data_IF_892700271852
#
_entry.id   IF_892700271852
#
_cell.length_a   1.000
_cell.length_b   1.000
_cell.length_c   1.000
_cell.angle_alpha   90.00
_cell.angle_beta   90.00
_cell.angle_gamma   90.00
#
_symmetry.space_group_name_H-M   'P 1'
#
loop_
_entity.id
_entity.type
_entity.pdbx_description
1 polymer ?
#
# COMPACT_ATOMS: atom_id res chain seq x y z
N UNK A 1 3.30 -22.42 -9.23
CA UNK A 1 3.82 -22.90 -7.77
C UNK A 1 4.71 -21.72 -7.55
N UNK A 2 5.45 -21.03 -8.13
CA UNK A 2 6.30 -20.39 -8.02
C UNK A 2 5.47 -18.98 -7.63
N UNK A 3 4.24 -18.65 -8.16
CA UNK A 3 3.21 -17.61 -7.59
C UNK A 3 2.85 -17.75 -6.35
N UNK A 4 2.47 -18.47 -6.60
CA UNK A 4 1.81 -18.38 -4.93
C UNK A 4 2.61 -18.50 -3.51
N UNK A 5 4.11 -18.94 -4.12
CA UNK A 5 4.90 -18.65 -3.42
C UNK A 5 4.95 -17.36 -2.97
N UNK A 6 5.04 -16.49 -3.84
CA UNK A 6 5.36 -15.45 -3.81
C UNK A 6 4.29 -14.39 -2.94
N UNK A 7 2.70 -14.52 -3.45
CA UNK A 7 1.55 -14.07 -2.25
C UNK A 7 1.85 -14.15 -1.37
N UNK A 8 1.86 -15.84 -1.05
CA UNK A 8 2.33 -16.36 0.92
C UNK A 8 3.45 -15.48 1.35
N UNK A 9 4.36 -15.27 0.94
CA UNK A 9 5.49 -14.67 1.29
C UNK A 9 5.22 -13.21 1.24
N UNK A 10 4.41 -12.32 0.25
CA UNK A 10 4.63 -11.20 0.47
C UNK A 10 3.12 -10.93 1.71
N UNK A 11 2.33 -11.85 1.82
CA UNK A 11 0.83 -11.57 2.97
C UNK A 11 1.72 -11.88 4.33
N UNK A 12 2.63 -12.99 4.00
CA UNK A 12 3.40 -13.22 5.80
C UNK A 12 3.98 -12.16 6.31
N UNK A 13 4.92 -11.55 5.06
CA UNK A 13 5.48 -10.33 5.45
C UNK A 13 4.82 -9.24 5.83
N UNK A 14 3.85 -8.88 5.44
CA UNK A 14 2.74 -8.34 5.58
C UNK A 14 2.36 -8.14 6.87
N UNK A 15 1.62 -9.28 7.35
CA UNK A 15 1.69 -9.53 8.65
C UNK A 15 2.40 -9.89 9.64
N UNK A 16 3.95 -10.18 9.28
CA UNK A 16 4.70 -10.27 10.43
C UNK A 16 4.87 -8.54 10.82
N UNK A 17 5.08 -7.92 9.80
CA UNK A 17 5.62 -6.58 10.02
C UNK A 17 3.91 -5.69 11.30
N UNK A 18 2.63 -6.55 10.87
CA UNK A 18 1.26 -5.47 11.41
C UNK A 18 1.44 -6.36 12.82
N UNK A 19 1.88 -7.25 13.21
CA UNK A 19 2.07 -7.78 14.83
C UNK A 19 3.20 -7.14 15.23
N UNK A 20 4.23 -7.25 14.66
CA UNK A 20 5.51 -6.51 15.17
C UNK A 20 5.36 -5.08 15.17
N UNK A 21 4.94 -4.52 14.63
CA UNK A 21 4.77 -3.14 14.92
C UNK A 21 3.16 -2.36 16.17
N UNK A 22 2.37 -3.59 15.94
CA UNK A 22 1.19 -3.78 17.37
C UNK A 22 1.70 -4.04 18.44
N UNK A 23 2.79 -4.52 18.63
CA UNK A 23 3.30 -4.69 20.37
C UNK A 23 3.62 -3.28 20.78
N UNK A 24 4.48 -2.60 20.58
CA UNK A 24 4.55 -1.00 21.08
C UNK A 24 4.80 0.20 20.52
N UNK A 25 3.23 0.60 19.58
CA UNK A 25 3.54 1.59 18.67
C UNK A 25 3.86 2.66 19.26
N UNK A 26 4.26 3.90 18.91
CA UNK A 26 4.10 5.34 19.19
C UNK A 26 3.12 5.77 19.81
N UNK A 27 1.99 5.66 18.65
CA UNK A 27 0.74 5.86 19.58
C UNK A 27 -0.34 5.09 18.81
N UNK A 28 -1.32 4.32 19.95
CA UNK A 28 -2.24 3.60 19.52
C UNK A 28 -3.02 3.37 18.65
N UNK A 29 -3.85 4.99 19.00
CA UNK A 29 -4.86 5.49 17.65
C UNK A 29 -4.46 5.66 16.91
N UNK A 30 -3.45 6.37 16.90
CA UNK A 30 -3.08 6.82 14.85
C UNK A 30 -2.35 5.33 14.74
N UNK A 31 -2.15 4.36 15.37
CA UNK A 31 -1.61 2.99 14.39
C UNK A 31 -2.46 2.48 14.45
N UNK A 32 -3.40 2.28 14.88
CA UNK A 32 -4.75 1.64 14.51
C UNK A 32 -5.37 2.06 13.00
N UNK A 33 -5.49 3.77 13.37
CA UNK A 33 -6.19 4.20 11.81
C UNK A 33 -4.89 4.16 10.53
N UNK A 34 -3.50 4.00 11.02
CA UNK A 34 -2.58 3.95 9.85
C UNK A 34 -3.07 2.80 9.12
N UNK A 35 -2.80 1.79 9.90
CA UNK A 35 -2.88 -0.22 9.92
C UNK A 35 -4.64 0.12 9.09
N UNK A 36 -5.68 0.39 9.57
CA UNK A 36 -6.81 -0.11 8.70
C UNK A 36 -6.84 -0.25 7.66
N UNK A 37 -6.64 0.76 6.62
CA UNK A 37 -6.86 0.16 5.04
C UNK A 37 -6.25 -0.90 4.79
N UNK A 38 -5.17 -1.33 6.02
CA UNK A 38 -4.02 -3.11 5.65
C UNK A 38 -5.72 -3.95 6.81
N UNK A 39 -5.85 -3.52 7.22
CA UNK A 39 -6.77 -4.68 7.84
C UNK A 39 -7.78 -5.29 6.95
N UNK A 40 -8.69 -3.62 6.58
CA UNK A 40 -9.51 -4.02 5.00
C UNK A 40 -9.18 -4.82 3.75
N UNK A 41 -8.16 -4.56 3.32
CA UNK A 41 -7.45 -4.60 2.24
C UNK A 41 -7.09 -6.09 2.23
N UNK A 42 -6.82 -7.12 3.28
CA UNK A 42 -6.06 -8.42 3.65
C UNK A 42 -7.08 -9.13 3.36
N UNK A 43 -8.39 -8.77 3.99
CA UNK A 43 -9.82 -9.91 3.75
C UNK A 43 -9.87 -9.77 2.73
N UNK A 44 -10.00 -8.69 1.95
CA UNK A 44 -10.47 -8.28 0.53
C UNK A 44 -9.90 -9.06 -0.53
N UNK A 45 -8.71 -9.18 -0.41
CA UNK A 45 -7.74 -9.87 -1.37
C UNK A 45 -7.91 -11.30 -1.15
N UNK A 46 -7.76 -11.85 0.04
CA UNK A 46 -7.80 -12.77 -0.13
C UNK A 46 -9.48 -13.59 -0.14
N UNK A 47 -10.25 -12.79 -0.06
CA UNK A 47 -11.65 -13.65 -0.64
C UNK A 47 -11.81 -13.42 -1.84
N UNK A 48 -11.56 -12.09 -2.64
CA UNK A 48 -11.15 -12.39 -4.20
C UNK A 48 -10.69 -12.45 -4.81
N UNK A 49 -9.35 -13.23 -4.47
CA UNK A 49 -7.90 -14.09 -5.19
C UNK A 49 -8.42 -15.26 -6.30
N UNK A 50 -10.06 -16.08 -5.67
CA UNK A 50 -9.99 -16.77 -6.68
C UNK A 50 -11.19 -16.63 -7.87
N UNK A 51 -11.69 -15.36 -7.29
CA UNK A 51 -12.31 -14.79 -8.12
C UNK A 51 -12.59 -13.74 -9.21
N UNK A 52 -11.10 -13.20 -8.38
CA UNK A 52 -10.43 -11.66 -9.73
C UNK A 52 -9.44 -11.57 -9.05
N UNK A 53 -8.34 -12.80 -9.37
CA UNK A 53 -7.21 -12.51 -8.81
C UNK A 53 -6.42 -11.25 -9.37
N UNK A 54 -5.44 -10.13 -8.98
CA UNK A 54 -5.41 -9.21 -9.55
C UNK A 54 -3.78 -9.42 -10.00
N UNK A 55 -2.95 -8.62 -11.11
CA UNK A 55 -1.99 -8.86 -11.30
C UNK A 55 -0.93 -8.29 -10.19
N UNK A 56 0.32 -9.53 -10.95
CA UNK A 56 1.74 -9.97 -9.84
C UNK A 56 2.10 -7.94 -9.28
N UNK A 57 1.80 -7.18 -9.80
CA UNK A 57 2.82 -6.14 -10.38
C UNK A 57 1.35 -5.50 -8.89
N UNK A 58 0.55 -5.49 -9.05
CA UNK A 58 -0.44 -4.95 -7.64
C UNK A 58 -0.23 -5.57 -6.49
N UNK A 59 -0.14 -7.00 -6.14
CA UNK A 59 -0.15 -7.22 -5.41
C UNK A 59 1.47 -7.30 -4.77
N UNK A 60 1.95 -6.83 -5.39
CA UNK A 60 3.39 -6.53 -5.06
C UNK A 60 3.64 -4.93 -4.66
N UNK A 61 3.22 -4.20 -5.30
CA UNK A 61 2.76 -2.83 -4.51
C UNK A 61 1.40 -2.55 -3.66
N UNK A 62 0.56 -3.25 -3.47
CA UNK A 62 -0.18 -3.34 -2.51
C UNK A 62 0.43 -3.90 -0.88
N UNK A 63 1.40 -5.00 -1.03
CA UNK A 63 1.98 -5.31 0.33
C UNK A 63 3.01 -4.36 0.48
N UNK A 64 3.67 -3.38 -0.77
CA UNK A 64 4.20 -2.47 0.00
C UNK A 64 3.89 -1.25 0.24
N UNK A 65 2.89 -0.53 -0.04
CA UNK A 65 2.11 0.14 -0.08
C UNK A 65 1.52 0.16 1.75
N UNK A 66 0.96 -1.24 2.07
CA UNK A 66 0.72 -1.61 3.27
C UNK A 66 1.82 -1.54 4.31
N UNK A 67 3.41 -2.40 3.70
CA UNK A 67 4.42 -1.69 4.35
C UNK A 67 4.58 -0.65 5.09
N UNK A 68 4.61 0.07 4.19
CA UNK A 68 4.56 2.21 4.82
C UNK A 68 3.65 2.62 5.70
N UNK A 69 2.45 2.49 5.76
CA UNK A 69 1.47 2.60 6.21
C UNK A 69 1.94 1.69 7.75
N UNK A 70 2.10 0.29 7.68
CA UNK A 70 2.62 0.58 8.90
C UNK A 70 3.50 0.41 9.34
N UNK A 71 4.59 0.94 8.99
CA UNK A 71 6.00 1.36 9.30
C UNK A 71 5.36 3.23 9.68
N UNK A 72 4.84 4.14 8.65
CA UNK A 72 3.93 5.10 9.44
C UNK A 72 3.07 5.14 11.04
N UNK A 73 2.52 3.85 10.91
CA UNK A 73 1.68 3.77 12.23
C UNK A 73 2.62 3.44 13.28
N UNK A 74 3.50 2.37 13.11
CA UNK A 74 4.22 1.88 14.20
C UNK A 74 5.69 3.19 14.95
N UNK A 75 6.34 3.77 13.97
CA UNK A 75 6.91 5.17 14.38
C UNK A 75 6.43 6.74 14.57
N UNK A 76 5.33 6.66 13.96
CA UNK A 76 4.91 7.77 13.25
C UNK A 76 5.79 8.16 12.21
N UNK A 77 4.83 8.95 11.39
CA UNK A 77 5.36 9.14 9.76
C UNK A 77 6.65 10.05 9.86
N UNK A 78 6.66 11.12 11.14
CA UNK A 78 7.73 11.95 11.65
C UNK A 78 9.35 11.24 11.86
N UNK A 79 8.78 10.06 12.32
CA UNK A 79 10.16 9.24 13.03
C UNK A 79 10.44 8.03 12.52
N UNK A 80 10.34 7.95 11.32
CA UNK A 80 10.62 6.48 10.54
C UNK A 80 12.04 6.54 9.55
N UNK A 81 12.44 5.78 10.43
CA UNK A 81 14.00 6.02 9.89
C UNK A 81 14.55 5.94 8.46
N UNK A 82 13.32 5.63 7.19
CA UNK A 82 13.78 5.86 6.12
C UNK A 82 13.52 7.07 5.47
N UNK A 83 12.15 7.72 6.47
CA UNK A 83 12.25 9.20 6.24
C UNK A 83 13.72 10.09 6.29
N UNK A 84 14.27 9.43 7.48
CA UNK A 84 15.55 10.93 8.17
C UNK A 84 16.76 9.90 6.66
N UNK A 85 17.10 8.60 6.03
CA UNK A 85 17.71 8.51 5.06
C UNK A 85 17.40 9.99 4.02
N UNK A 86 16.14 9.36 3.66
CA UNK A 86 15.73 10.09 2.54
C UNK A 86 16.34 12.12 2.61
N UNK A 87 16.00 12.86 4.05
CA UNK A 87 16.10 13.34 4.23
C UNK A 87 17.86 14.05 4.34
N UNK A 88 18.69 12.70 4.56
CA UNK A 88 19.97 13.21 4.29
C UNK A 88 20.24 12.81 2.58
N UNK A 89 19.91 12.32 2.13
CA UNK A 89 20.12 11.83 0.40
C UNK A 89 19.82 13.34 -0.12
N UNK A 90 19.05 13.78 -0.04
CA UNK A 90 17.69 15.04 -0.56
C UNK A 90 18.19 16.14 -0.11
N UNK A 91 19.01 16.11 1.30
CA UNK A 91 19.68 17.70 1.83
C UNK A 91 17.90 18.83 3.03
N UNK A 92 16.45 17.75 2.89
CA UNK A 92 15.48 18.01 3.24
C UNK A 92 15.68 18.98 4.98
N UNK A 93 14.78 19.74 4.89
CA UNK A 93 14.36 20.85 6.23
C UNK A 93 13.83 19.31 7.31
N UNK A 94 13.03 18.73 6.90
CA UNK A 94 12.44 17.36 7.31
C UNK A 94 12.26 16.13 7.06
N UNK A 95 11.63 15.38 7.51
CA UNK A 95 11.48 13.65 7.31
C UNK A 95 10.04 13.70 6.23
N UNK A 96 10.69 13.32 5.17
CA UNK A 96 9.73 13.06 3.94
C UNK A 96 9.04 12.14 3.69
N UNK A 97 8.91 11.40 4.86
CA UNK A 97 7.71 10.12 5.06
C UNK A 97 6.57 9.84 4.28
N UNK A 98 5.94 10.91 5.28
CA UNK A 98 4.69 11.58 5.03
C UNK A 98 4.49 11.45 3.08
N UNK A 99 5.31 11.93 1.95
CA UNK A 99 5.10 12.67 1.12
C UNK A 99 5.18 11.37 0.01
N UNK A 100 6.00 10.15 1.22
CA UNK A 100 5.76 8.66 0.19
C UNK A 100 4.59 8.05 0.57
N UNK A 101 4.46 8.16 1.63
CA UNK A 101 2.59 7.49 2.18
C UNK A 101 1.95 8.53 1.06
N UNK A 102 2.05 9.64 0.93
CA UNK A 102 0.83 10.26 -0.37
C UNK A 102 1.24 9.61 -1.66
N UNK A 103 2.59 9.98 -1.70
CA UNK A 103 2.87 8.81 -3.58
C UNK A 103 2.24 7.61 -3.43
N UNK A 104 2.54 6.80 -2.52
CA UNK A 104 1.87 4.88 -2.65
C UNK A 104 0.12 5.17 -2.39
N UNK A 105 -0.32 6.64 -2.01
CA UNK A 105 -1.87 6.54 -2.04
C UNK A 105 -1.88 6.87 -3.27
N UNK A 106 -1.60 7.79 -4.09
CA UNK A 106 -1.97 8.18 -5.40
C UNK A 106 -1.65 6.73 -6.56
N UNK A 107 -0.26 6.51 -6.34
CA UNK A 107 -0.16 5.24 -7.24
C UNK A 107 -1.25 4.09 -7.04
N UNK A 108 -0.93 3.27 -5.73
CA UNK A 108 -1.70 2.34 -5.80
C UNK A 108 -2.88 2.24 -6.47
N UNK A 109 -4.14 2.76 -5.78
CA UNK A 109 -5.23 3.10 -6.17
C UNK A 109 -5.54 3.71 -7.02
N UNK A 110 -5.03 3.80 -8.12
CA UNK A 110 -5.19 4.58 -9.55
C UNK A 110 -4.69 3.12 -10.10
N UNK A 111 -3.57 2.80 -9.85
CA UNK A 111 -3.26 1.04 -10.78
C UNK A 111 -4.02 0.26 -10.67
N UNK A 112 -4.83 0.28 -9.19
CA UNK A 112 -6.14 -0.86 -8.65
C UNK A 112 -7.55 -0.38 -9.79
N UNK A 113 -7.83 0.99 -9.54
CA UNK A 113 -8.84 1.35 -10.22
C UNK A 113 -8.99 1.14 -12.09
N UNK A 114 -7.46 1.25 -12.47
CA UNK A 114 -7.61 0.83 -13.87
C UNK A 114 -7.33 -0.49 -14.28
N UNK A 115 -7.12 -1.21 -13.45
CA UNK A 115 -7.11 -2.88 -13.23
C UNK A 115 -8.42 -3.20 -13.45
N UNK A 116 -9.37 -2.87 -12.39
CA UNK A 116 -10.52 -2.85 -11.98
C UNK A 116 -11.71 -2.84 -13.20
N UNK A 117 -11.57 -1.51 -13.78
CA UNK A 117 -12.05 -1.24 -14.71
C UNK A 117 -12.24 -1.55 -16.23
N UNK A 118 -10.98 -1.76 -16.49
CA UNK A 118 -10.21 -2.83 -17.73
C UNK A 118 -10.58 -4.41 -17.74
N UNK A 119 -10.64 -4.83 -16.53
CA UNK A 119 -10.81 -6.54 -16.59
C UNK A 119 -12.43 -6.63 -16.13
N UNK A 120 -13.30 -6.08 -15.28
CA UNK A 120 -14.86 -5.98 -15.60
C UNK A 120 -15.60 -5.54 -17.01
N UNK A 121 -14.64 -4.75 -18.12
CA UNK A 121 -15.42 -4.59 -19.37
C UNK A 121 -16.12 -3.26 -18.88
N UNK A 122 -15.83 -2.17 -17.78
CA UNK A 122 -16.12 -1.08 -17.71
C UNK A 122 -16.32 0.09 -18.72
N UNK A 123 -14.58 0.30 -19.23
CA UNK A 123 -13.81 1.07 -20.10
C UNK A 123 -12.93 0.13 -20.97
N UNK A 124 -12.76 0.78 -22.11
CA UNK A 124 -11.45 0.17 -23.14
C UNK A 124 -10.29 1.37 -22.96
N UNK A 125 -9.18 -0.06 -23.29
CA UNK A 125 -7.89 1.06 -23.08
C UNK A 125 -8.21 2.40 -24.04
N UNK A 126 -7.81 3.55 -23.42
CA UNK A 126 -8.07 4.74 -23.80
C UNK A 126 -7.35 5.96 -22.73
N UNK A 127 -7.57 7.14 -23.53
CA UNK A 127 -7.37 8.40 -22.38
C UNK A 127 -8.74 8.15 -21.20
N UNK A 128 -9.91 8.02 -21.26
CA UNK A 128 -10.45 8.14 -20.43
C UNK A 128 -10.65 7.00 -19.06
N UNK A 129 -10.21 5.90 -19.30
CA UNK A 129 -9.14 5.08 -18.38
C UNK A 129 -8.57 5.70 -17.73
N UNK A 130 -7.14 6.12 -18.03
CA UNK A 130 -6.26 6.66 -17.72
C UNK A 130 -7.13 8.32 -16.89
N UNK A 131 -7.61 8.64 -17.16
CA UNK A 131 -8.46 10.00 -16.69
C UNK A 131 -8.70 9.16 -15.24
N UNK A 132 -10.12 8.59 -15.48
CA UNK A 132 -10.71 8.54 -14.24
C UNK A 132 -10.28 7.23 -13.19
N UNK A 133 -8.59 6.48 -13.45
CA UNK A 133 -7.93 6.32 -12.69
C UNK A 133 -7.60 7.23 -11.86
N UNK A 134 -6.58 8.08 -12.46
CA UNK A 134 -5.88 9.23 -11.59
C UNK A 134 -6.83 10.23 -10.93
N UNK A 135 -7.97 9.86 -11.86
CA UNK A 135 -9.54 10.76 -10.48
C UNK A 135 -9.16 9.95 -9.06
N UNK A 136 -9.05 8.66 -9.16
CA UNK A 136 -9.24 7.93 -7.64
C UNK A 136 -8.06 8.25 -6.88
N UNK A 137 -6.84 8.60 -7.60
CA UNK A 137 -5.25 9.22 -7.13
C UNK A 137 -5.66 10.76 -6.59
N UNK A 138 -6.65 11.71 -6.82
CA UNK A 138 -6.70 12.99 -5.94
C UNK A 138 -7.54 12.88 -4.69
#
# INVERSE_FOLDING_TARGET
MQHNKLYATLGLAVLLALIVSGIAPYDRATWLLEVAPVLFAAPVLLLSYRRFPLTRLLYVLIAAHALVLILGGAYSYERVPLGFWLQDWFELSRNPYDKLGHFMQGLVPALLAREILLRLGFLDTGKMLGFLSLCVAL
#
